data_IF_506813057829
#
_entry.id   IF_506813057829
#
_cell.length_a   1.000
_cell.length_b   1.000
_cell.length_c   1.000
_cell.angle_alpha   90.00
_cell.angle_beta   90.00
_cell.angle_gamma   90.00
#
_symmetry.space_group_name_H-M   'P 1'
#
loop_
_entity.id
_entity.type
_entity.pdbx_description
1 polymer ?
#
# COMPACT_ATOMS: atom_id res chain seq x y z
N UNK A 1 4.93 3.16 21.22
CA UNK A 1 5.87 2.04 19.72
C UNK A 1 5.08 1.35 19.84
N UNK A 2 4.12 0.90 20.14
CA UNK A 2 2.96 -0.19 19.76
C UNK A 2 1.76 0.03 18.95
N UNK A 3 1.80 1.01 18.88
CA UNK A 3 0.24 1.77 18.37
C UNK A 3 1.05 2.14 16.97
N UNK A 4 2.47 1.95 16.68
CA UNK A 4 3.41 2.70 15.37
C UNK A 4 3.38 1.24 14.84
N UNK A 5 4.03 -0.01 15.28
CA UNK A 5 3.52 -1.30 15.07
C UNK A 5 2.98 -1.78 14.58
N UNK A 6 1.51 -1.80 15.11
CA UNK A 6 0.25 -2.16 14.80
C UNK A 6 -0.06 -1.21 13.40
N UNK A 7 -0.01 -0.32 13.31
CA UNK A 7 -0.48 0.84 12.26
C UNK A 7 0.35 0.58 10.57
N UNK A 8 1.30 0.22 10.93
CA UNK A 8 2.49 -0.06 10.07
C UNK A 8 2.01 -1.55 9.46
N UNK A 9 1.73 -2.50 9.96
CA UNK A 9 1.78 -3.63 10.28
C UNK A 9 0.08 -3.99 9.20
N UNK A 10 -0.40 -3.42 9.93
CA UNK A 10 -2.07 -2.90 8.90
C UNK A 10 -1.83 -2.34 7.28
N UNK A 11 -1.00 -1.67 7.42
CA UNK A 11 -0.80 -0.94 6.04
C UNK A 11 0.04 -1.70 5.19
N UNK A 12 1.27 -2.42 5.43
CA UNK A 12 1.79 -3.30 4.68
C UNK A 12 0.81 -4.54 4.45
N UNK A 13 -0.20 -5.43 5.52
CA UNK A 13 -1.22 -6.26 5.30
C UNK A 13 -2.42 -5.76 4.23
N UNK A 14 -2.66 -3.86 3.94
CA UNK A 14 -3.84 -3.96 2.95
C UNK A 14 -2.87 -3.83 1.82
N UNK A 15 -1.71 -3.45 1.47
CA UNK A 15 -0.98 -3.40 0.17
C UNK A 15 -0.53 -4.85 -0.49
N UNK A 16 -0.36 -5.64 0.27
CA UNK A 16 0.03 -7.43 -0.15
C UNK A 16 -1.51 -7.80 -0.42
N UNK A 17 -2.77 -7.15 0.43
CA UNK A 17 -4.06 -7.46 -0.06
C UNK A 17 -4.42 -7.16 -1.49
N UNK A 18 -4.21 -5.93 -2.00
CA UNK A 18 -4.38 -4.83 -3.12
C UNK A 18 -3.47 -5.36 -4.23
N UNK A 19 -1.90 -5.58 -3.56
CA UNK A 19 -1.74 -6.65 -4.83
C UNK A 19 -1.62 -7.60 -5.16
N UNK A 20 -2.00 -8.63 -4.09
CA UNK A 20 -2.68 -9.83 -4.63
C UNK A 20 -4.26 -9.90 -5.23
N UNK A 21 -5.05 -9.26 -4.81
CA UNK A 21 -6.25 -8.93 -5.80
C UNK A 21 -6.08 -8.30 -7.27
N UNK A 22 -5.46 -7.95 -6.87
CA UNK A 22 -4.74 -7.15 -8.28
C UNK A 22 -4.39 -8.24 -9.48
N UNK A 23 -3.51 -9.16 -9.32
CA UNK A 23 -2.77 -10.15 -9.50
C UNK A 23 -3.66 -11.04 -9.94
N UNK A 24 -4.20 -11.41 -8.63
CA UNK A 24 -5.35 -12.74 -9.62
C UNK A 24 -6.09 -12.47 -10.64
N UNK A 25 -6.85 -11.05 -10.59
CA UNK A 25 -7.29 -10.65 -11.61
C UNK A 25 -6.92 -10.52 -13.24
N UNK A 26 -5.53 -10.24 -12.54
CA UNK A 26 -4.74 -9.89 -14.04
C UNK A 26 -4.72 -11.22 -14.35
N UNK A 27 -3.92 -12.70 -13.45
CA UNK A 27 -3.37 -13.86 -14.11
C UNK A 27 -5.09 -14.65 -14.96
N UNK A 28 -5.75 -14.25 -14.29
CA UNK A 28 -7.29 -14.85 -14.75
C UNK A 28 -7.93 -14.14 -16.11
N UNK A 29 -7.79 -13.16 -16.30
CA UNK A 29 -8.09 -12.50 -17.13
C UNK A 29 -7.79 -13.12 -18.77
N UNK A 30 -9.58 -13.19 -19.41
CA UNK A 30 -8.92 -13.49 -20.39
C UNK A 30 -10.02 -12.54 -21.46
N UNK A 31 -10.09 -12.57 -22.65
CA UNK A 31 -11.45 -11.55 -23.46
C UNK A 31 -12.53 -12.30 -23.24
N UNK A 32 -12.81 -13.49 -22.65
CA UNK A 32 -14.36 -13.56 -22.03
C UNK A 32 -14.49 -13.46 -21.07
N UNK A 33 -13.91 -13.26 -20.08
CA UNK A 33 -13.74 -12.69 -18.62
C UNK A 33 -13.61 -11.20 -18.01
N UNK A 34 -13.41 -10.43 -19.29
CA UNK A 34 -12.62 -9.51 -19.02
C UNK A 34 -13.76 -8.28 -18.19
N UNK A 35 -13.12 -7.78 -16.73
CA UNK A 35 -14.29 -6.51 -16.79
C UNK A 35 -13.89 -5.36 -16.55
N UNK A 36 -14.14 -4.35 -17.24
CA UNK A 36 -13.42 -3.24 -16.89
C UNK A 36 -13.67 -1.95 -15.30
N UNK A 37 -14.45 -2.38 -15.14
CA UNK A 37 -14.93 -1.86 -13.85
C UNK A 37 -13.88 -2.44 -12.66
N UNK A 38 -14.09 -3.42 -13.15
CA UNK A 38 -13.34 -4.57 -12.10
C UNK A 38 -11.61 -4.41 -12.23
N UNK A 39 -11.41 -4.50 -13.13
CA UNK A 39 -9.54 -4.23 -13.28
C UNK A 39 -9.61 -2.35 -12.48
N UNK A 40 -10.15 -1.33 -13.12
CA UNK A 40 -10.20 0.09 -12.78
C UNK A 40 -10.24 0.14 -11.32
N UNK A 41 -11.59 -0.92 -10.59
CA UNK A 41 -11.43 -0.53 -9.16
C UNK A 41 -10.58 -1.00 -8.20
N UNK A 42 -9.69 -2.57 -8.73
CA UNK A 42 -8.84 -3.02 -8.26
C UNK A 42 -7.13 -2.07 -8.97
N UNK A 43 -6.94 -1.56 -10.31
CA UNK A 43 -5.79 -0.66 -10.06
C UNK A 43 -6.06 0.65 -9.53
N UNK A 44 -7.18 1.22 -8.95
CA UNK A 44 -6.75 2.22 -8.29
C UNK A 44 -6.98 1.95 -6.80
N UNK A 45 -7.47 0.98 -6.31
CA UNK A 45 -7.02 0.05 -4.91
C UNK A 45 -5.17 -0.07 -4.77
N UNK A 46 -4.55 -0.87 -5.44
CA UNK A 46 -3.28 -0.76 -5.81
C UNK A 46 -2.40 0.49 -5.92
N UNK A 47 -2.97 1.39 -6.21
CA UNK A 47 -2.20 3.15 -6.40
C UNK A 47 -2.37 3.63 -5.26
N UNK A 48 -3.50 3.40 -4.64
CA UNK A 48 -3.84 3.87 -3.58
C UNK A 48 -3.01 3.76 -1.96
N UNK A 49 -2.54 2.42 -1.97
CA UNK A 49 -2.21 1.38 -1.11
C UNK A 49 -1.10 1.91 -1.27
N UNK A 50 -0.27 1.90 -2.39
CA UNK A 50 1.21 1.71 -2.62
C UNK A 50 1.68 3.65 -2.41
N UNK A 51 0.35 4.47 -2.71
CA UNK A 51 0.66 5.53 -2.10
C UNK A 51 0.80 5.97 -0.79
N UNK A 52 -0.53 5.67 0.08
CA UNK A 52 -0.06 5.87 1.80
C UNK A 52 1.41 4.92 2.56
N UNK A 53 1.46 3.72 1.70
CA UNK A 53 2.90 3.21 2.03
C UNK A 53 3.93 4.29 1.86
N UNK A 54 3.75 4.61 0.60
CA UNK A 54 5.00 5.71 0.66
C UNK A 54 5.19 6.82 1.20
N UNK A 55 3.78 7.74 1.64
CA UNK A 55 4.02 8.90 2.36
C UNK A 55 3.83 8.66 3.72
N UNK A 56 3.80 7.06 4.41
CA UNK A 56 3.42 6.73 5.82
C UNK A 56 5.35 6.56 6.13
N UNK A 57 6.38 5.58 4.96
CA UNK A 57 7.74 5.13 4.94
C UNK A 57 8.54 6.95 4.90
N UNK A 58 7.62 7.77 3.80
CA UNK A 58 8.48 9.48 4.31
C UNK A 58 8.57 10.28 5.35
N UNK A 59 7.07 9.76 6.48
CA UNK A 59 6.75 10.61 7.07
C UNK A 59 7.20 10.08 8.46
N UNK A 60 7.28 8.59 8.43
CA UNK A 60 8.59 7.75 9.59
C UNK A 60 9.87 8.07 9.35
N UNK A 61 10.63 8.68 8.07
CA UNK A 61 12.11 9.02 7.86
C UNK A 61 12.26 10.20 8.28
N UNK A 62 11.19 11.38 8.32
CA UNK A 62 11.46 12.96 8.37
C UNK A 62 11.20 12.59 9.69
N UNK A 63 10.11 11.80 10.95
CA UNK A 63 10.62 11.85 12.11
C UNK A 63 11.52 11.45 12.61
N UNK A 64 12.45 10.60 12.41
CA UNK A 64 13.43 9.97 12.34
C UNK A 64 14.71 10.62 12.75
N UNK A 65 15.07 11.27 11.73
CA UNK A 65 15.60 12.79 10.78
C UNK A 65 15.54 13.10 12.17
N UNK A 66 14.40 14.13 12.28
CA UNK A 66 14.05 15.50 12.78
C UNK A 66 14.25 14.87 14.57
N UNK A 67 14.04 13.66 15.19
CA UNK A 67 14.61 13.22 16.42
C UNK A 67 16.21 12.81 16.63
N UNK A 68 16.48 13.11 15.57
CA UNK A 68 18.13 12.57 15.47
C UNK A 68 18.66 13.88 15.78
N UNK A 69 18.47 15.11 14.70
CA UNK A 69 19.06 16.49 14.67
C UNK A 69 18.87 17.03 15.92
N UNK A 70 17.35 16.91 16.70
CA UNK A 70 17.58 17.32 18.34
C UNK A 70 18.30 16.72 18.99
N UNK A 71 19.08 15.68 18.96
CA UNK A 71 19.98 15.12 19.93
C UNK A 71 21.37 15.26 19.91
N UNK A 72 21.67 15.31 18.75
CA UNK A 72 23.20 15.72 17.57
C UNK A 72 23.54 17.30 17.84
#
# INVERSE_FOLDING_TARGET
>A
MEFYKSFASEVMRNRKKADSEFNNFFMEASPDNWNDEEFFRLSVNKELTNMFDQEHAKTVQQSLKTTIDFFT
#
